data_IF_466006087353
#
_entry.id   IF_466006087353
#
_cell.length_a   1.000
_cell.length_b   1.000
_cell.length_c   1.000
_cell.angle_alpha   90.00
_cell.angle_beta   90.00
_cell.angle_gamma   90.00
#
_symmetry.space_group_name_H-M   'P 1'
#
loop_
_entity.id
_entity.type
_entity.pdbx_description
1 polymer ?
#
# COMPACT_ATOMS: atom_id res chain seq x y z
N UNK A 1 -55.61 -50.22 -11.91
CA UNK A 1 -54.60 -49.42 -10.83
C UNK A 1 -53.38 -48.76 -11.07
N UNK A 2 -53.57 -46.83 -11.65
CA UNK A 2 -52.31 -46.60 -11.71
C UNK A 2 -51.67 -46.02 -10.76
N UNK A 3 -50.75 -46.02 -9.95
CA UNK A 3 -50.00 -45.83 -9.50
C UNK A 3 -49.30 -44.43 -9.90
N UNK A 4 -49.72 -43.58 -9.29
CA UNK A 4 -49.08 -41.97 -9.33
C UNK A 4 -48.50 -41.89 -8.78
N UNK A 5 -46.91 -41.66 -8.87
CA UNK A 5 -45.23 -41.22 -8.11
C UNK A 5 -45.43 -40.08 -7.91
N UNK A 6 -45.51 -39.23 -6.42
CA UNK A 6 -45.57 -37.83 -6.26
C UNK A 6 -44.04 -38.10 -6.44
N UNK A 7 -43.16 -37.43 -7.00
CA UNK A 7 -41.74 -37.00 -6.90
C UNK A 7 -41.70 -35.10 -6.54
N UNK A 8 -41.63 -35.35 -4.87
CA UNK A 8 -41.55 -33.94 -4.35
C UNK A 8 -40.04 -33.57 -4.56
N UNK A 9 -40.11 -32.68 -5.25
CA UNK A 9 -38.74 -32.24 -5.55
C UNK A 9 -38.70 -31.11 -4.46
N UNK A 10 -37.39 -31.35 -3.71
CA UNK A 10 -36.74 -30.51 -2.72
C UNK A 10 -36.00 -29.57 -3.29
N UNK A 11 -36.27 -28.51 -3.32
CA UNK A 11 -35.31 -27.33 -3.83
C UNK A 11 -35.04 -26.46 -2.91
N UNK A 12 -33.47 -27.05 -2.33
CA UNK A 12 -33.03 -26.16 -1.35
C UNK A 12 -31.87 -25.01 -1.87
N UNK A 13 -32.95 -24.06 -1.31
CA UNK A 13 -32.46 -22.71 -1.15
C UNK A 13 -30.89 -22.27 -0.51
N UNK A 14 -30.09 -22.47 -1.49
CA UNK A 14 -28.95 -21.98 -1.15
C UNK A 14 -29.23 -20.67 -0.40
N UNK A 15 -29.27 -19.85 0.40
CA UNK A 15 -29.30 -18.73 1.36
C UNK A 15 -27.64 -18.53 1.22
N UNK A 16 -26.77 -18.08 0.20
CA UNK A 16 -25.74 -17.61 0.33
C UNK A 16 -25.65 -16.37 1.19
N UNK A 17 -25.31 -16.26 2.36
CA UNK A 17 -24.99 -15.18 3.23
C UNK A 17 -23.65 -14.53 2.58
N UNK A 18 -23.92 -13.91 1.54
CA UNK A 18 -22.53 -13.03 1.23
C UNK A 18 -22.80 -11.61 2.53
N UNK A 19 -21.86 -12.03 2.95
CA UNK A 19 -20.92 -11.45 4.27
C UNK A 19 -20.61 -9.73 3.47
N UNK A 20 -21.38 -8.94 3.53
CA UNK A 20 -20.84 -7.46 3.17
C UNK A 20 -19.71 -7.05 3.71
N UNK A 21 -18.67 -6.51 3.02
CA UNK A 21 -17.31 -6.01 3.49
C UNK A 21 -17.34 -4.53 3.66
N UNK A 22 -16.74 -3.82 4.25
CA UNK A 22 -16.61 -2.84 5.22
C UNK A 22 -17.02 -2.06 4.68
N UNK A 23 -17.13 -1.29 3.37
CA UNK A 23 -17.28 -0.42 2.59
C UNK A 23 -18.88 -0.31 2.13
N UNK A 24 -19.32 -2.03 1.99
CA UNK A 24 -20.98 -2.14 1.81
C UNK A 24 -21.43 -2.07 2.95
N UNK A 25 -20.90 -2.04 4.63
CA UNK A 25 -21.73 -1.47 5.75
C UNK A 25 -21.61 -0.96 5.87
N UNK A 26 -20.54 0.15 6.04
CA UNK A 26 -20.70 1.87 6.08
C UNK A 26 -20.95 2.91 5.33
N UNK A 27 -22.10 2.13 4.30
CA UNK A 27 -22.13 3.09 3.23
C UNK A 27 -21.37 3.59 2.63
N UNK A 28 -20.30 3.07 1.77
CA UNK A 28 -19.16 4.10 1.40
C UNK A 28 -19.40 4.14 -0.07
N UNK A 29 -19.32 4.72 -0.22
CA UNK A 29 -19.06 5.63 -2.16
C UNK A 29 -17.40 5.80 -2.57
N UNK A 30 -16.52 4.94 -2.80
CA UNK A 30 -14.91 5.57 -3.52
C UNK A 30 -15.03 6.32 -4.64
N UNK A 31 -14.77 7.47 -4.40
CA UNK A 31 -14.29 8.79 -5.28
C UNK A 31 -13.10 8.82 -5.33
N UNK A 32 -12.48 9.81 -6.89
CA UNK A 32 -10.83 10.01 -6.60
C UNK A 32 -10.96 11.56 -6.85
N UNK A 33 -9.70 11.77 -6.36
CA UNK A 33 -9.33 13.38 -6.67
C UNK A 33 -8.20 12.93 -7.73
N UNK A 34 -7.87 13.66 -8.74
CA UNK A 34 -6.43 13.49 -9.77
C UNK A 34 -5.82 14.80 -10.15
N UNK A 35 -4.68 15.10 -9.70
CA UNK A 35 -4.32 16.53 -9.79
C UNK A 35 -2.39 15.82 -11.19
N UNK A 36 -2.53 16.67 -11.74
CA UNK A 36 -1.48 17.15 -12.61
C UNK A 36 -0.34 18.10 -12.65
N UNK A 37 0.72 18.13 -12.42
CA UNK A 37 1.52 19.20 -12.87
C UNK A 37 2.93 18.84 -12.98
N UNK A 38 3.44 20.19 -13.92
CA UNK A 38 4.67 20.12 -14.15
C UNK A 38 5.38 21.49 -13.53
N UNK A 39 6.57 21.70 -13.42
CA UNK A 39 7.64 22.87 -13.33
C UNK A 39 9.11 22.80 -13.90
N UNK A 40 9.13 23.64 -14.56
CA UNK A 40 10.78 24.06 -15.21
C UNK A 40 11.25 24.62 -13.92
N UNK A 41 12.69 24.24 -14.14
CA UNK A 41 13.90 24.88 -13.52
C UNK A 41 14.35 25.95 -14.04
N UNK A 42 13.87 26.19 -15.14
CA UNK A 42 14.03 28.18 -15.47
C UNK A 42 13.00 27.47 -17.01
N UNK A 43 13.11 29.07 -17.49
CA UNK A 43 12.26 29.15 -18.58
C UNK A 43 12.95 29.07 -20.10
N UNK A 44 14.29 28.10 -20.03
CA UNK A 44 14.50 27.36 -21.58
C UNK A 44 14.17 26.15 -21.83
N UNK A 45 13.79 25.97 -23.08
CA UNK A 45 12.92 24.81 -23.40
C UNK A 45 13.83 23.87 -23.48
N UNK A 46 15.01 23.66 -23.23
CA UNK A 46 15.72 22.24 -22.75
C UNK A 46 16.05 22.43 -21.28
N UNK A 47 15.49 23.37 -20.39
CA UNK A 47 15.40 23.52 -18.75
C UNK A 47 14.76 21.76 -17.86
N UNK A 48 15.66 21.16 -17.39
CA UNK A 48 14.84 20.19 -16.58
C UNK A 48 13.54 20.46 -15.99
N UNK A 49 12.69 19.40 -16.18
CA UNK A 49 11.62 19.38 -15.29
C UNK A 49 10.95 18.23 -14.37
N UNK A 50 10.19 19.21 -13.86
CA UNK A 50 9.54 18.30 -12.14
C UNK A 50 8.09 17.76 -12.94
N UNK A 51 7.94 16.69 -13.09
CA UNK A 51 6.24 16.39 -13.03
C UNK A 51 5.90 15.56 -12.19
N UNK A 52 4.32 15.84 -11.56
CA UNK A 52 4.22 15.09 -10.87
C UNK A 52 2.50 15.08 -11.19
N UNK A 53 2.41 13.43 -10.89
CA UNK A 53 0.82 12.93 -11.03
C UNK A 53 0.39 12.31 -9.69
N UNK A 54 -0.52 12.89 -9.94
CA UNK A 54 -1.62 12.12 -7.69
C UNK A 54 -2.92 11.84 -8.14
N UNK A 55 -3.25 10.53 -7.88
CA UNK A 55 -4.67 10.35 -7.75
C UNK A 55 -5.10 9.51 -6.76
N UNK A 56 -5.65 10.36 -5.65
CA UNK A 56 -6.06 9.82 -4.69
C UNK A 56 -7.68 9.40 -4.48
N UNK A 57 -7.89 8.09 -4.31
CA UNK A 57 -9.27 7.35 -3.56
C UNK A 57 -9.51 7.76 -2.30
N UNK A 58 -10.72 8.21 -2.51
CA UNK A 58 -11.33 9.28 -0.64
C UNK A 58 -12.66 8.60 -0.86
N UNK A 59 -13.44 8.22 0.31
CA UNK A 59 -14.87 7.53 0.97
C UNK A 59 -15.73 9.00 1.37
N UNK A 60 -16.62 8.80 -0.04
CA UNK A 60 -17.82 9.56 0.95
C UNK A 60 -18.93 8.78 1.36
N UNK A 61 -19.65 9.41 2.33
CA UNK A 61 -20.89 9.00 2.94
C UNK A 61 -20.43 8.42 4.12
N UNK A 62 -21.25 8.17 5.12
CA UNK A 62 -20.79 7.85 6.54
C UNK A 62 -19.82 8.52 7.16
N UNK A 63 -19.36 7.68 7.76
CA UNK A 63 -18.15 8.66 8.71
C UNK A 63 -16.42 8.28 7.98
N UNK A 64 -16.65 8.55 6.58
CA UNK A 64 -15.78 8.66 5.61
C UNK A 64 -14.56 9.60 5.49
N UNK A 65 -15.13 10.70 6.01
CA UNK A 65 -14.38 11.75 6.44
C UNK A 65 -13.20 11.38 7.54
N UNK A 66 -13.47 10.77 8.70
CA UNK A 66 -12.78 10.26 9.53
C UNK A 66 -11.67 9.30 9.09
N UNK A 67 -11.87 8.16 8.07
CA UNK A 67 -10.79 7.33 7.74
C UNK A 67 -10.47 8.49 6.77
N UNK A 68 -10.61 9.05 5.61
CA UNK A 68 -9.94 9.99 4.96
C UNK A 68 -8.78 10.57 5.51
N UNK A 69 -9.05 11.22 6.78
CA UNK A 69 -8.26 11.49 7.59
C UNK A 69 -7.21 10.70 7.99
N UNK A 70 -7.47 9.70 8.43
CA UNK A 70 -7.06 8.87 9.00
C UNK A 70 -5.69 8.06 8.15
N UNK A 71 -6.30 8.13 7.09
CA UNK A 71 -5.49 7.41 5.46
C UNK A 71 -4.30 8.83 5.30
N UNK A 72 -4.47 9.69 4.75
CA UNK A 72 -3.75 10.88 4.58
C UNK A 72 -2.47 10.90 6.03
N UNK A 73 -2.58 11.16 7.40
CA UNK A 73 -2.16 11.39 8.03
C UNK A 73 -1.17 9.97 9.04
N UNK A 74 -1.46 8.59 7.86
CA UNK A 74 -0.25 7.31 8.41
C UNK A 74 0.80 7.09 7.14
N UNK A 75 1.41 8.39 6.75
CA UNK A 75 2.57 8.59 5.54
C UNK A 75 2.26 7.90 4.76
N UNK A 76 1.12 8.21 3.72
CA UNK A 76 0.80 7.27 2.80
C UNK A 76 1.47 8.14 1.60
N UNK A 77 1.75 9.44 1.88
CA UNK A 77 2.21 10.20 0.66
C UNK A 77 3.59 11.10 0.97
N UNK A 78 4.51 10.31 0.62
CA UNK A 78 5.76 10.60 0.93
C UNK A 78 6.16 11.33 -0.39
N UNK A 79 7.35 12.63 -0.10
CA UNK A 79 7.37 13.00 1.62
C UNK A 79 6.50 13.77 1.71
N UNK A 80 5.92 13.53 3.65
CA UNK A 80 5.24 14.30 4.40
C UNK A 80 4.84 15.85 3.68
N UNK A 81 4.38 16.22 3.08
CA UNK A 81 3.93 17.87 2.44
C UNK A 81 2.48 17.59 3.18
N UNK A 82 1.89 16.75 3.79
CA UNK A 82 0.13 16.76 3.87
C UNK A 82 -0.01 18.08 4.73
N UNK A 83 -0.64 18.85 4.85
CA UNK A 83 -0.87 20.05 5.43
C UNK A 83 -2.26 19.58 6.01
N UNK A 84 -2.50 18.19 6.65
CA UNK A 84 -3.97 17.80 7.04
C UNK A 84 -5.21 19.04 8.42
N UNK A 85 -5.29 20.07 8.08
CA UNK A 85 -6.08 20.67 9.43
C UNK A 85 -7.52 20.06 9.66
N UNK A 86 -7.92 20.82 10.63
CA UNK A 86 -9.29 19.87 10.71
C UNK A 86 -10.54 21.28 10.17
N UNK A 87 -11.34 20.59 9.10
CA UNK A 87 -11.94 21.16 8.51
C UNK A 87 -11.52 21.41 7.03
N UNK A 88 -9.87 21.13 6.56
CA UNK A 88 -9.65 21.17 5.09
C UNK A 88 -10.22 19.79 4.51
N UNK A 89 -10.43 19.78 3.07
CA UNK A 89 -10.73 18.91 2.20
C UNK A 89 -9.52 18.13 1.87
N UNK A 90 -9.84 16.52 1.31
CA UNK A 90 -8.55 15.89 0.33
C UNK A 90 -7.88 16.81 -0.52
N UNK A 91 -9.14 17.59 -1.25
CA UNK A 91 -8.44 18.49 -2.56
C UNK A 91 -7.62 19.32 -1.68
N UNK A 92 -7.56 19.74 -0.96
CA UNK A 92 -6.67 21.04 -0.25
C UNK A 92 -5.42 20.08 0.11
N UNK A 93 -5.13 18.89 0.78
CA UNK A 93 -3.72 18.14 0.99
C UNK A 93 -2.94 17.91 -0.11
N UNK A 94 -4.24 17.38 -0.92
CA UNK A 94 -3.52 17.29 -2.40
C UNK A 94 -3.03 18.48 -3.31
N UNK A 95 -3.53 19.45 -3.37
CA UNK A 95 -2.76 20.20 -3.38
C UNK A 95 -1.47 21.01 -2.54
N UNK A 96 -1.46 21.36 -1.52
CA UNK A 96 -0.78 20.99 -0.81
C UNK A 96 0.88 20.51 -0.80
N UNK A 97 0.78 18.90 -0.81
CA UNK A 97 1.30 18.06 -1.35
C UNK A 97 2.18 18.46 -2.60
N UNK A 98 1.34 18.58 -3.95
CA UNK A 98 1.53 19.47 -5.11
C UNK A 98 2.64 20.14 -4.75
N UNK A 99 2.35 21.51 -4.25
CA UNK A 99 3.13 22.94 -3.84
C UNK A 99 4.45 22.74 -3.20
N UNK A 100 4.25 21.85 -2.20
CA UNK A 100 5.26 21.61 -1.72
C UNK A 100 6.15 20.66 -2.10
N UNK A 101 5.97 19.90 -2.98
CA UNK A 101 7.10 18.98 -3.56
C UNK A 101 7.62 20.17 -4.85
N UNK A 102 7.03 20.51 -5.39
CA UNK A 102 7.64 21.36 -6.60
C UNK A 102 8.12 22.45 -6.39
N UNK A 103 7.81 23.14 -5.01
CA UNK A 103 8.82 23.98 -4.52
C UNK A 103 10.56 23.59 -3.80
N UNK A 104 10.06 22.23 -3.08
CA UNK A 104 11.71 21.42 -2.68
C UNK A 104 12.07 21.27 -4.15
N UNK A 105 11.28 20.82 -5.55
CA UNK A 105 12.42 20.73 -6.24
C UNK A 105 13.21 22.06 -6.97
N UNK A 106 12.29 23.06 -6.51
CA UNK A 106 13.61 24.62 -7.10
C UNK A 106 14.22 24.58 -6.15
N UNK A 107 14.14 24.63 -5.09
CA UNK A 107 15.11 25.25 -3.71
C UNK A 107 16.63 24.35 -4.62
N UNK A 108 16.29 22.68 -4.02
CA UNK A 108 17.04 22.17 -4.42
C UNK A 108 18.22 22.18 -5.53
N UNK A 109 17.25 22.46 -6.65
CA UNK A 109 17.71 21.92 -8.10
C UNK A 109 18.51 22.90 -8.99
N UNK A 110 17.30 24.46 -8.57
CA UNK A 110 17.82 25.68 -9.71
C UNK A 110 18.87 26.02 -9.53
N UNK A 111 19.47 26.63 -8.19
CA UNK A 111 20.55 27.10 -8.17
C UNK A 111 22.23 25.95 -8.61
N UNK A 112 21.99 24.31 -8.44
CA UNK A 112 22.77 23.63 -9.09
C UNK A 112 23.36 23.91 -10.27
N UNK A 113 21.50 23.63 -11.09
CA UNK A 113 21.59 23.74 -12.95
C UNK A 113 22.05 25.05 -13.18
N UNK A 114 21.69 26.50 -12.31
CA UNK A 114 21.80 27.32 -12.90
C UNK A 114 23.64 27.59 -13.10
N UNK A 115 24.48 26.85 -12.39
CA UNK A 115 25.97 26.77 -11.98
C UNK A 115 26.30 25.67 -13.27
N UNK A 116 26.14 24.68 -13.42
CA UNK A 116 25.81 23.48 -14.42
C UNK A 116 25.21 22.56 -15.13
N UNK A 117 24.87 23.07 -16.45
CA UNK A 117 24.15 22.81 -17.39
C UNK A 117 24.41 21.99 -18.24
N UNK A 118 25.52 21.29 -17.68
CA UNK A 118 26.05 20.07 -18.76
C UNK A 118 25.38 18.98 -19.04
N UNK A 119 24.72 18.26 -17.90
CA UNK A 119 23.74 17.39 -17.62
C UNK A 119 22.40 17.19 -17.44
N UNK A 120 21.55 18.14 -18.19
CA UNK A 120 20.30 18.58 -17.41
C UNK A 120 19.39 17.62 -17.46
N UNK A 121 19.22 16.29 -17.78
CA UNK A 121 18.76 15.01 -17.34
C UNK A 121 18.62 14.52 -15.84
N UNK A 122 20.22 14.65 -15.46
CA UNK A 122 20.21 14.33 -13.96
C UNK A 122 19.29 15.59 -13.31
N UNK A 123 18.83 16.40 -13.59
CA UNK A 123 17.93 17.05 -12.43
C UNK A 123 16.54 17.42 -12.93
N UNK A 124 16.25 16.29 -14.33
CA UNK A 124 14.86 15.89 -13.95
C UNK A 124 14.40 15.31 -13.15
N UNK A 125 12.64 15.11 -12.71
CA UNK A 125 12.12 14.45 -11.62
C UNK A 125 10.61 14.24 -12.41
N UNK A 126 10.32 12.72 -11.53
CA UNK A 126 9.11 12.11 -11.87
C UNK A 126 8.21 11.89 -10.40
N UNK A 127 7.28 12.21 -10.28
CA UNK A 127 6.77 11.67 -9.22
C UNK A 127 5.33 11.08 -9.61
N UNK A 128 4.77 9.96 -9.67
CA UNK A 128 3.47 9.31 -9.38
C UNK A 128 3.06 8.44 -8.46
N UNK A 129 1.98 8.64 -8.03
CA UNK A 129 1.36 8.18 -6.70
C UNK A 129 -0.15 7.81 -7.19
N UNK A 130 -0.75 6.45 -6.90
CA UNK A 130 -1.74 6.28 -7.51
C UNK A 130 -2.36 5.10 -5.71
N UNK A 131 -3.55 6.21 -5.39
CA UNK A 131 -3.58 5.26 -4.00
C UNK A 131 -4.92 4.43 -4.45
N UNK A 132 -5.42 3.04 -3.33
CA UNK A 132 -6.33 2.20 -3.77
C UNK A 132 -7.27 1.79 -2.46
N UNK A 133 -8.56 2.02 -2.24
CA UNK A 133 -9.22 1.37 -1.09
C UNK A 133 -9.64 -0.17 -1.04
N UNK A 134 -9.42 -0.61 -0.19
CA UNK A 134 -9.56 -2.11 -0.76
C UNK A 134 -10.28 -2.58 0.92
N UNK A 135 -11.37 -3.72 0.70
CA UNK A 135 -12.00 -4.25 1.82
C UNK A 135 -12.56 -5.42 1.56
N UNK A 136 -11.29 -6.55 2.33
CA UNK A 136 -11.82 -7.84 1.91
C UNK A 136 -12.70 -8.57 3.18
N UNK A 137 -12.50 -8.15 4.46
CA UNK A 137 -13.00 -7.74 5.94
C UNK A 137 -14.13 -7.19 6.15
N UNK A 138 -14.86 -7.79 6.92
CA UNK A 138 -16.01 -6.76 7.02
C UNK A 138 -15.77 -5.61 8.42
N UNK A 139 -14.80 -5.74 8.76
CA UNK A 139 -14.62 -4.67 9.84
C UNK A 139 -12.81 -3.82 9.53
N UNK A 140 -12.59 -4.30 8.30
CA UNK A 140 -10.84 -3.61 7.99
C UNK A 140 -11.26 -2.88 6.45
N UNK A 141 -10.38 -1.72 6.47
CA UNK A 141 -10.25 -1.14 4.97
C UNK A 141 -8.86 -0.32 5.15
N UNK A 142 -8.61 -1.15 3.78
CA UNK A 142 -6.91 -1.25 3.99
C UNK A 142 -6.86 0.23 2.58
N UNK A 143 -6.07 0.85 3.11
CA UNK A 143 -5.50 1.60 2.46
C UNK A 143 -4.21 1.75 1.79
N UNK A 144 -4.13 1.53 0.02
CA UNK A 144 -2.84 1.11 -0.45
C UNK A 144 -2.29 2.55 -1.76
N UNK A 145 -1.25 2.72 -1.36
CA UNK A 145 -0.79 3.33 -2.60
C UNK A 145 0.47 2.77 -2.90
N UNK A 146 0.67 2.91 -4.27
CA UNK A 146 1.67 2.81 -5.51
C UNK A 146 2.42 4.27 -5.88
N UNK A 147 3.72 4.06 -5.81
CA UNK A 147 4.34 5.43 -5.95
C UNK A 147 5.80 4.85 -6.88
N UNK A 148 5.98 5.57 -7.84
CA UNK A 148 7.08 5.90 -8.87
C UNK A 148 7.53 6.83 -8.46
N UNK A 149 9.06 7.25 -8.63
CA UNK A 149 9.60 8.39 -8.86
C UNK A 149 10.34 7.90 -9.16
N UNK A 150 11.52 9.27 -9.77
CA UNK A 150 12.44 9.78 -10.55
C UNK A 150 13.30 10.08 -10.56
N UNK A 151 14.43 10.45 -9.84
CA UNK A 151 15.57 11.51 -9.24
C UNK A 151 16.44 11.79 -10.04
N UNK A 152 16.20 11.92 -11.75
CA UNK A 152 17.88 11.89 -12.48
C UNK A 152 18.67 10.92 -12.47
N UNK A 153 18.35 9.59 -11.47
CA UNK A 153 19.30 8.51 -11.16
C UNK A 153 19.08 7.23 -12.62
N UNK A 154 19.62 5.89 -12.49
CA UNK A 154 19.83 4.85 -13.69
C UNK A 154 18.35 4.11 -13.60
N UNK A 155 17.22 4.17 -12.80
CA UNK A 155 15.93 3.51 -12.45
C UNK A 155 15.12 4.85 -11.84
N UNK A 156 13.70 4.15 -11.90
CA UNK A 156 12.58 4.53 -11.24
C UNK A 156 12.69 3.91 -10.03
N UNK A 157 12.11 4.40 -8.88
CA UNK A 157 11.77 3.85 -7.70
C UNK A 157 10.42 3.59 -7.85
N UNK A 158 10.28 1.90 -7.48
CA UNK A 158 8.47 1.91 -7.08
C UNK A 158 8.53 1.27 -5.61
N UNK A 159 7.20 1.73 -5.30
CA UNK A 159 6.93 1.71 -3.91
C UNK A 159 5.20 0.87 -3.56
N UNK A 160 5.04 0.07 -3.42
CA UNK A 160 4.25 -0.25 -2.21
C UNK A 160 3.75 0.24 -1.26
N UNK A 161 2.63 0.86 -0.83
CA UNK A 161 2.68 1.50 0.54
C UNK A 161 1.08 1.01 0.80
N UNK A 162 1.21 0.25 2.43
CA UNK A 162 -0.24 -0.55 2.94
C UNK A 162 -0.60 0.11 4.04
N UNK A 163 -1.64 0.47 4.37
CA UNK A 163 -2.33 0.91 5.63
C UNK A 163 -3.09 0.27 5.77
N UNK A 164 -3.61 -0.03 7.39
CA UNK A 164 -5.16 -0.93 7.42
C UNK A 164 -5.98 -0.21 8.80
N UNK A 165 -6.63 -0.28 8.40
CA UNK A 165 -7.50 0.77 9.60
C UNK A 165 -8.61 -0.32 9.67
N UNK A 166 -9.44 -0.24 11.06
CA UNK A 166 -10.32 -0.47 11.47
C UNK A 166 -11.80 0.47 10.69
N UNK A 167 -12.46 0.20 10.59
CA UNK A 167 -13.38 0.35 9.32
C UNK A 167 -14.60 1.40 10.36
N UNK A 168 -14.96 1.16 11.50
CA UNK A 168 -15.59 2.14 12.73
C UNK A 168 -15.10 3.33 13.14
N UNK A 169 -13.69 2.86 13.55
CA UNK A 169 -13.04 3.99 14.13
C UNK A 169 -12.06 4.85 13.71
N UNK A 170 -11.46 4.01 12.64
CA UNK A 170 -9.96 4.75 11.61
C UNK A 170 -9.24 4.44 12.58
N UNK A 171 -8.65 3.76 13.44
CA UNK A 171 -7.65 3.23 13.99
C UNK A 171 -7.05 2.93 13.02
N UNK A 172 -5.55 2.90 12.89
CA UNK A 172 -4.57 2.25 12.35
C UNK A 172 -4.73 0.74 13.15
N UNK A 173 -4.63 -0.15 12.10
CA UNK A 173 -3.88 -1.83 12.81
C UNK A 173 -2.43 -2.14 12.29
N UNK A 174 -1.76 -2.36 13.63
CA UNK A 174 -0.38 -2.86 13.07
C UNK A 174 -0.22 -4.29 13.99
N UNK A 175 0.65 -4.79 13.39
CA UNK A 175 0.76 -6.68 13.77
C UNK A 175 0.44 -6.72 14.93
N UNK A 176 1.01 -5.32 15.80
CA UNK A 176 0.38 -6.13 17.44
C UNK A 176 -1.01 -6.21 17.63
N UNK A 177 -1.83 -5.44 16.75
CA UNK A 177 -3.20 -5.33 17.25
C UNK A 177 -4.00 -7.13 16.82
N UNK A 178 -2.87 -7.67 15.82
CA UNK A 178 -3.40 -8.41 15.05
C UNK A 178 -3.06 -10.06 16.02
N UNK A 179 -1.71 -9.95 16.01
CA UNK A 179 -1.08 -11.29 17.06
C UNK A 179 -0.88 -11.15 18.43
N UNK A 180 -0.88 -12.13 18.93
CA UNK A 180 -0.10 -12.39 20.72
C UNK A 180 1.07 -12.02 20.85
N UNK A 181 1.46 -11.26 22.07
CA UNK A 181 2.70 -11.32 22.25
C UNK A 181 3.80 -12.23 21.87
N UNK A 182 4.77 -11.62 21.35
CA UNK A 182 6.18 -12.70 21.27
C UNK A 182 5.86 -13.74 19.76
N UNK A 183 4.87 -12.89 19.20
CA UNK A 183 4.23 -13.62 17.61
C UNK A 183 6.02 -13.93 16.61
N UNK A 184 6.57 -12.73 16.99
CA UNK A 184 8.05 -12.38 15.73
C UNK A 184 8.75 -13.14 15.13
N UNK A 185 8.91 -14.07 16.17
CA UNK A 185 9.86 -15.23 15.82
C UNK A 185 9.19 -16.42 14.91
N UNK A 186 7.96 -16.64 15.42
CA UNK A 186 7.11 -17.59 14.85
C UNK A 186 6.64 -17.21 13.59
N UNK A 187 6.43 -15.99 13.58
CA UNK A 187 5.87 -15.47 12.33
C UNK A 187 7.33 -15.27 11.15
N UNK A 188 8.17 -14.83 11.61
CA UNK A 188 9.47 -14.53 10.40
C UNK A 188 9.55 -16.22 10.38
N UNK A 189 10.23 -17.03 10.90
CA UNK A 189 9.81 -18.50 10.71
C UNK A 189 9.34 -19.04 9.37
N UNK A 190 7.81 -18.88 9.33
CA UNK A 190 6.99 -19.11 8.29
C UNK A 190 7.10 -18.03 7.41
N UNK A 191 7.25 -16.76 6.96
CA UNK A 191 7.64 -15.78 6.28
C UNK A 191 9.14 -16.33 5.40
N UNK A 192 10.24 -16.86 6.42
CA UNK A 192 11.36 -17.54 6.07
C UNK A 192 11.32 -18.52 4.89
N UNK A 193 10.13 -19.32 5.38
CA UNK A 193 10.08 -21.01 4.65
C UNK A 193 9.15 -20.54 3.57
N UNK A 194 8.75 -19.66 3.30
CA UNK A 194 7.96 -19.14 2.12
C UNK A 194 8.60 -18.35 1.39
N UNK A 195 9.60 -18.05 1.27
CA UNK A 195 11.02 -17.87 1.06
C UNK A 195 11.99 -18.65 0.30
N UNK A 196 11.47 -19.54 1.17
CA UNK A 196 13.05 -20.92 0.47
C UNK A 196 12.50 -21.35 -1.02
N UNK A 197 10.98 -21.79 -0.42
CA UNK A 197 10.22 -22.50 -1.32
C UNK A 197 9.92 -21.70 -2.75
N UNK A 198 10.04 -19.95 -2.54
CA UNK A 198 9.89 -18.97 -3.22
C UNK A 198 11.07 -19.25 -4.75
N UNK A 199 12.52 -18.79 -3.78
CA UNK A 199 13.47 -19.19 -4.93
C UNK A 199 14.15 -20.00 -5.04
N UNK A 200 13.36 -21.15 -4.06
CA UNK A 200 14.14 -23.35 -4.40
C UNK A 200 15.61 -23.04 -3.84
N UNK A 201 15.47 -22.66 -2.36
CA UNK A 201 16.60 -23.01 -1.80
C UNK A 201 16.26 -23.44 -0.51
N UNK A 202 17.22 -24.17 0.37
CA UNK A 202 17.03 -25.18 1.23
C UNK A 202 16.78 -23.86 2.73
N UNK A 203 18.18 -22.72 2.75
CA UNK A 203 18.56 -22.13 3.77
C UNK A 203 18.92 -20.45 3.51
N UNK A 204 19.11 -20.02 4.37
CA UNK A 204 19.48 -18.61 4.48
C UNK A 204 20.83 -18.28 3.44
N UNK A 205 21.62 -19.12 3.58
CA UNK A 205 22.47 -18.69 2.96
C UNK A 205 22.74 -19.21 1.35
N UNK A 206 21.45 -19.69 0.62
CA UNK A 206 20.78 -19.85 -0.40
C UNK A 206 20.48 -19.04 -0.89
N UNK A 207 19.71 -17.98 0.24
CA UNK A 207 18.96 -16.85 -0.46
C UNK A 207 20.07 -15.36 -0.48
N UNK A 208 21.04 -15.80 0.56
CA UNK A 208 21.68 -14.76 0.68
C UNK A 208 22.98 -14.46 -0.74
N UNK A 209 23.14 -15.71 -1.25
CA UNK A 209 23.59 -16.19 -2.65
C UNK A 209 23.10 -15.76 -3.82
N UNK A 210 21.59 -15.10 -3.59
CA UNK A 210 20.74 -14.69 -4.31
C UNK A 210 20.79 -12.92 -4.66
N UNK A 211 21.29 -12.57 -3.35
CA UNK A 211 21.23 -11.06 -2.84
C UNK A 211 20.31 -10.96 -2.14
N UNK A 212 19.48 -11.80 -2.08
CA UNK A 212 17.87 -11.73 -1.05
C UNK A 212 18.16 -11.83 0.36
N UNK A 213 18.18 -11.04 1.17
CA UNK A 213 18.49 -10.29 2.31
C UNK A 213 20.14 -10.91 2.88
N UNK A 214 20.80 -9.80 1.64
CA UNK A 214 22.09 -10.04 1.69
C UNK A 214 22.64 -9.87 3.29
N UNK A 215 22.55 -8.82 3.78
CA UNK A 215 23.13 -8.48 5.19
C UNK A 215 22.53 -9.61 6.20
N UNK A 216 22.20 -10.40 5.95
CA UNK A 216 21.41 -11.55 6.93
C UNK A 216 20.52 -10.78 7.63
N UNK A 217 19.55 -9.70 7.94
CA UNK A 217 18.52 -9.31 8.53
C UNK A 217 17.32 -9.18 8.17
N UNK A 218 16.60 -10.56 8.63
CA UNK A 218 15.23 -10.95 8.30
C UNK A 218 14.45 -10.70 9.22
N UNK A 219 13.56 -10.24 8.12
CA UNK A 219 12.10 -9.07 9.49
C UNK A 219 11.01 -8.89 8.49
N UNK A 220 10.09 -9.12 9.58
CA UNK A 220 8.88 -9.33 9.26
C UNK A 220 8.39 -7.68 8.64
N UNK A 221 7.83 -7.21 7.72
CA UNK A 221 7.69 -6.03 7.33
C UNK A 221 5.81 -5.40 8.15
N UNK A 222 6.13 -3.83 8.05
CA UNK A 222 4.78 -3.38 8.41
C UNK A 222 4.08 -3.34 7.08
N UNK A 223 4.49 -3.91 5.92
CA UNK A 223 4.08 -3.22 4.87
C UNK A 223 2.99 -4.37 4.57
N UNK A 224 1.67 -4.76 5.00
CA UNK A 224 0.98 -5.84 4.84
C UNK A 224 -0.38 -5.35 4.26
N UNK A 225 -1.46 -6.93 3.63
CA UNK A 225 -3.07 -6.10 3.19
C UNK A 225 -3.57 -7.51 4.28
N UNK A 226 -4.51 -7.36 4.26
CA UNK A 226 -4.90 -8.30 5.12
C UNK A 226 -6.42 -8.36 4.70
N UNK A 227 -6.02 -10.23 4.12
CA UNK A 227 -6.90 -10.18 3.04
C UNK A 227 -7.88 -11.28 3.58
N UNK A 228 -8.73 -12.22 3.02
CA UNK A 228 -10.21 -12.71 3.65
C UNK A 228 -9.27 -13.79 4.29
N UNK A 229 -8.60 -14.55 3.51
CA UNK A 229 -8.13 -16.05 4.10
C UNK A 229 -6.64 -16.07 4.41
N UNK A 230 -5.66 -14.66 4.89
CA UNK A 230 -4.62 -14.22 5.38
C UNK A 230 -4.29 -12.62 5.46
N UNK A 231 -3.04 -13.03 5.43
CA UNK A 231 -2.07 -11.86 5.27
C UNK A 231 -1.08 -11.44 3.94
N UNK A 232 -0.98 -10.82 3.38
CA UNK A 232 -0.04 -10.58 2.31
C UNK A 232 0.82 -9.68 3.00
N UNK A 233 2.53 -9.98 2.80
CA UNK A 233 3.57 -9.16 3.28
C UNK A 233 4.13 -8.78 2.17
N UNK A 234 4.44 -7.22 2.52
CA UNK A 234 5.05 -7.03 1.28
C UNK A 234 6.50 -6.03 1.07
N UNK A 235 7.27 -6.61 0.60
CA UNK A 235 8.39 -6.25 0.44
C UNK A 235 8.62 -5.45 -0.81
N UNK A 236 8.95 -3.90 -0.81
CA UNK A 236 9.41 -3.35 -1.95
C UNK A 236 10.09 -3.70 -2.77
N UNK A 237 10.51 -3.33 -4.14
CA UNK A 237 11.90 -3.01 -4.99
C UNK A 237 12.64 -2.70 -4.69
N UNK A 238 13.87 -3.10 -4.38
CA UNK A 238 15.36 -2.53 -3.78
C UNK A 238 15.29 -2.89 -2.07
N UNK A 239 14.21 -3.19 -1.65
CA UNK A 239 14.25 -3.33 -0.37
C UNK A 239 15.03 -4.67 0.73
N UNK A 240 14.73 -5.42 0.06
CA UNK A 240 15.67 -7.06 0.45
C UNK A 240 16.22 -7.73 -1.22
N UNK A 241 15.92 -7.51 -1.91
CA UNK A 241 16.96 -8.22 -2.97
C UNK A 241 16.86 -7.10 -3.92
N UNK A 242 17.85 -7.92 -5.10
CA UNK A 242 18.31 -7.09 -6.74
C UNK A 242 16.77 -6.30 -7.07
N UNK A 243 16.95 -5.33 -7.87
CA UNK A 243 16.07 -4.34 -8.87
C UNK A 243 15.36 -5.16 -9.65
N UNK A 244 15.81 -6.60 -10.27
CA UNK A 244 15.42 -7.23 -11.18
C UNK A 244 14.28 -8.54 -10.83
N UNK A 245 14.37 -8.57 -9.26
CA UNK A 245 13.43 -9.30 -8.67
C UNK A 245 11.67 -8.67 -8.17
N UNK A 246 12.11 -7.15 -8.08
CA UNK A 246 10.95 -6.48 -8.31
C UNK A 246 10.47 -6.58 -7.02
N UNK A 247 9.24 -6.04 -6.72
CA UNK A 247 7.66 -6.12 -5.53
C UNK A 247 8.00 -7.45 -5.10
N UNK A 248 8.35 -8.14 -3.94
CA UNK A 248 7.73 -9.07 -3.15
C UNK A 248 6.63 -10.00 -2.45
N UNK A 249 5.56 -10.49 -2.51
CA UNK A 249 4.81 -10.85 -1.70
C UNK A 249 4.85 -11.94 -1.35
N UNK A 250 4.78 -11.84 0.32
CA UNK A 250 4.68 -13.08 0.68
C UNK A 250 3.51 -13.30 2.09
N UNK A 251 2.65 -14.41 0.98
CA UNK A 251 1.27 -14.82 1.72
C UNK A 251 1.24 -16.10 2.70
N UNK A 252 0.67 -15.49 3.79
CA UNK A 252 0.64 -16.11 5.23
C UNK A 252 -1.12 -16.59 4.95
N UNK A 253 -1.38 -18.16 4.47
CA UNK A 253 -2.80 -18.24 5.13
C UNK A 253 -3.09 -18.24 6.34
N UNK A 254 -4.22 -18.01 6.80
CA UNK A 254 -4.83 -18.24 7.92
C UNK A 254 -4.81 -19.32 8.81
N UNK A 255 -4.71 -20.26 8.23
CA UNK A 255 -4.65 -21.56 8.71
C UNK A 255 -2.82 -21.62 9.49
N UNK A 256 -2.27 -20.73 9.33
CA UNK A 256 -0.55 -21.08 9.03
C UNK A 256 -0.18 -19.96 10.49
N UNK A 257 -1.22 -19.14 10.83
CA UNK A 257 -1.33 -18.11 12.16
C UNK A 257 -2.28 -18.36 12.72
N UNK A 258 -2.90 -19.41 12.37
CA UNK A 258 -4.14 -19.78 13.70
C UNK A 258 -4.08 -19.44 15.30
N UNK A 259 -3.12 -19.95 15.54
CA UNK A 259 -2.34 -19.90 16.86
C UNK A 259 -1.51 -18.62 17.26
N UNK A 260 -1.16 -17.84 16.40
CA UNK A 260 -0.45 -16.58 16.51
C UNK A 260 -1.40 -15.40 16.99
N UNK A 261 -2.94 -15.27 16.40
CA UNK A 261 -3.94 -14.54 16.70
C UNK A 261 -4.36 -14.60 18.16
N UNK A 262 -4.03 -13.55 18.04
CA UNK A 262 -5.30 -12.83 19.04
C UNK A 262 -6.63 -13.20 19.15
N UNK A 263 -7.01 -14.11 20.00
CA UNK A 263 -8.85 -14.57 19.48
C UNK A 263 -9.37 -13.25 19.50
N UNK A 264 -10.73 -13.13 18.24
CA UNK A 264 -11.45 -12.33 17.79
C UNK A 264 -12.10 -11.45 19.09
N UNK A 265 -11.72 -10.50 19.05
CA UNK A 265 -13.08 -9.67 19.77
C UNK A 265 -13.67 -9.37 19.04
N UNK A 266 -14.71 -10.25 19.65
CA UNK A 266 -16.51 -9.87 18.89
C UNK A 266 -16.38 -8.64 19.25
#
# INVERSE_FOLDING_TARGET
>A
MKKIFTVFLFAALLISCHRKNAIERGDFNIDSIVSDSSLRLTDGLDSPECSIHISVQYLNGGHGQMLNRAFLSNGIMLPDYTEYSNGDGIRKSVDSFVAGYLSDYIDFYKKIYENDRTHPELYSNRYALNTYILSEKEDVITYMAKLTSYGGGLYETRQTLVKNFYADTGKFISLDDIFIHGYEKMLKDIILNKFYNMFDVDNIEGLKKRYIFADGNIYVPDNFIIEKDGISFIYCQDEIAPHEEGEIRIKVNDSEIENLKKVEIK
#
